data_IF_741458917245
#
_entry.id   IF_741458917245
#
_cell.length_a   1.000
_cell.length_b   1.000
_cell.length_c   1.000
_cell.angle_alpha   90.00
_cell.angle_beta   90.00
_cell.angle_gamma   90.00
#
_symmetry.space_group_name_H-M   'P 1'
#
loop_
_entity.id
_entity.type
_entity.pdbx_description
1 polymer ?
#
# COMPACT_ATOMS: atom_id res chain seq x y z
N UNK A 1 -48.85 17.73 6.47
CA UNK A 1 -48.16 18.57 6.07
C UNK A 1 -47.37 19.17 6.23
N UNK A 2 -46.03 18.97 6.11
CA UNK A 2 -45.11 19.91 6.82
C UNK A 2 -44.80 21.10 6.41
N UNK A 3 -45.00 22.31 6.70
CA UNK A 3 -44.86 23.66 6.68
C UNK A 3 -43.63 23.68 7.31
N UNK A 4 -42.48 23.81 6.46
CA UNK A 4 -41.48 24.52 6.95
C UNK A 4 -41.05 25.78 6.25
N UNK A 5 -41.56 27.04 6.63
CA UNK A 5 -41.82 28.33 6.38
C UNK A 5 -39.84 29.10 6.31
N UNK A 6 -39.54 28.11 6.61
CA UNK A 6 -37.27 28.53 6.42
C UNK A 6 -36.87 27.50 5.40
N UNK A 7 -37.85 26.93 4.99
CA UNK A 7 -36.97 26.23 3.19
C UNK A 7 -36.34 26.87 2.52
N UNK A 8 -35.39 27.25 2.56
CA UNK A 8 -34.12 27.48 1.34
C UNK A 8 -33.88 26.78 0.33
N UNK A 9 -33.30 26.35 -0.73
CA UNK A 9 -32.80 25.28 -1.77
C UNK A 9 -31.46 25.67 -1.68
N UNK A 10 -30.57 25.06 -1.36
CA UNK A 10 -28.84 25.34 -1.41
C UNK A 10 -28.68 25.29 -0.09
N UNK A 11 -29.29 25.10 0.86
CA UNK A 11 -29.08 25.50 2.42
C UNK A 11 -29.11 23.98 3.51
N UNK A 12 -28.54 23.48 4.37
CA UNK A 12 -28.22 22.77 4.96
C UNK A 12 -29.21 22.80 6.45
N UNK A 13 -30.59 21.54 6.25
CA UNK A 13 -31.29 21.62 6.75
C UNK A 13 -31.37 20.53 7.68
N UNK A 14 -31.63 20.97 9.43
CA UNK A 14 -31.30 19.54 10.72
C UNK A 14 -32.95 19.27 10.27
N UNK A 15 -33.76 18.28 9.53
CA UNK A 15 -34.78 17.58 9.49
C UNK A 15 -35.08 16.99 10.81
N UNK A 16 -35.51 17.28 11.57
CA UNK A 16 -36.46 17.17 13.20
C UNK A 16 -37.65 16.69 12.17
N UNK A 17 -37.09 14.49 12.03
CA UNK A 17 -38.57 13.58 12.28
C UNK A 17 -39.66 13.69 13.08
N UNK A 18 -40.54 14.79 12.94
CA UNK A 18 -41.43 14.47 14.07
C UNK A 18 -42.46 13.07 13.74
N UNK A 19 -43.12 13.09 15.19
CA UNK A 19 -44.11 12.41 15.13
C UNK A 19 -45.44 11.97 13.89
N UNK A 20 -45.24 13.06 13.25
CA UNK A 20 -46.45 13.11 12.28
C UNK A 20 -45.91 12.31 11.35
N UNK A 21 -44.17 12.20 11.10
CA UNK A 21 -44.01 11.00 10.01
C UNK A 21 -44.71 9.73 10.00
N UNK A 22 -44.88 9.61 11.25
CA UNK A 22 -45.60 8.00 11.55
C UNK A 22 -46.71 7.77 11.31
N UNK A 23 -47.72 8.97 11.01
CA UNK A 23 -48.93 8.10 10.23
C UNK A 23 -49.06 7.49 9.24
N UNK A 24 -47.38 7.03 8.75
CA UNK A 24 -48.15 5.89 7.70
C UNK A 24 -48.05 4.88 8.55
N UNK A 25 -48.70 3.88 8.92
CA UNK A 25 -49.12 2.93 9.78
C UNK A 25 -48.50 1.53 9.68
N UNK A 26 -47.48 1.62 8.28
CA UNK A 26 -46.94 0.38 7.92
C UNK A 26 -45.49 0.42 7.60
N UNK A 27 -44.74 1.91 7.87
CA UNK A 27 -43.37 2.11 7.83
C UNK A 27 -42.99 2.19 9.12
N UNK A 28 -42.08 0.61 9.57
CA UNK A 28 -41.37 0.61 10.79
C UNK A 28 -40.20 1.81 10.48
N UNK A 29 -39.75 2.40 10.88
CA UNK A 29 -38.41 3.40 10.46
C UNK A 29 -37.48 2.65 11.79
N UNK A 30 -36.71 1.97 11.06
CA UNK A 30 -36.08 0.90 11.94
C UNK A 30 -34.50 1.87 12.06
N UNK A 31 -35.09 2.29 13.37
CA UNK A 31 -33.91 3.44 14.48
C UNK A 31 -32.28 2.55 14.42
N UNK A 32 -32.42 1.33 13.81
CA UNK A 32 -31.19 0.65 13.98
C UNK A 32 -30.27 1.22 12.85
N UNK A 33 -31.14 1.30 11.70
CA UNK A 33 -29.81 1.95 10.82
C UNK A 33 -29.80 3.26 10.77
N UNK A 34 -28.28 3.87 11.95
CA UNK A 34 -27.65 4.41 12.69
C UNK A 34 -28.78 6.20 12.84
N UNK A 35 -28.08 6.56 13.72
CA UNK A 35 -28.71 7.86 13.26
C UNK A 35 -28.75 8.72 11.76
N UNK A 36 -29.82 9.00 11.37
CA UNK A 36 -30.36 9.62 10.74
C UNK A 36 -29.31 10.70 10.41
N UNK A 37 -28.36 10.68 9.90
CA UNK A 37 -27.50 12.12 9.78
C UNK A 37 -28.36 12.82 9.02
N UNK A 38 -28.82 13.43 9.76
CA UNK A 38 -29.41 14.96 9.05
C UNK A 38 -28.37 16.18 8.93
N UNK A 39 -27.71 16.00 9.11
CA UNK A 39 -26.43 17.38 8.65
C UNK A 39 -25.98 17.16 7.12
N UNK A 40 -26.30 16.10 6.52
CA UNK A 40 -25.52 16.65 5.04
C UNK A 40 -26.71 15.61 4.70
N UNK A 41 -27.18 17.31 3.84
CA UNK A 41 -27.65 17.55 2.71
C UNK A 41 -26.53 16.59 1.63
N UNK A 42 -26.81 16.19 0.27
CA UNK A 42 -26.43 15.58 -0.56
C UNK A 42 -26.35 16.92 -1.24
N UNK A 43 -25.24 17.35 -1.56
CA UNK A 43 -24.99 18.44 -2.45
C UNK A 43 -25.23 18.36 -3.91
N UNK A 44 -25.63 17.68 -4.47
CA UNK A 44 -25.92 16.86 -5.42
C UNK A 44 -25.03 16.64 -6.66
N UNK A 45 -23.74 16.81 -5.82
CA UNK A 45 -22.49 16.83 -6.48
C UNK A 45 -22.16 15.25 -6.56
N UNK A 46 -21.91 14.18 -7.53
CA UNK A 46 -21.08 13.10 -7.54
C UNK A 46 -19.88 13.02 -8.14
N UNK A 47 -18.70 12.95 -7.29
CA UNK A 47 -17.66 12.42 -7.94
C UNK A 47 -17.28 10.86 -7.52
N UNK A 48 -16.57 10.89 -9.25
CA UNK A 48 -16.24 9.64 -8.66
C UNK A 48 -14.50 9.07 -8.59
N UNK A 49 -14.26 8.16 -8.26
CA UNK A 49 -13.09 7.83 -7.98
C UNK A 49 -12.71 6.80 -7.87
N UNK A 50 -11.67 6.36 -9.22
CA UNK A 50 -11.25 4.81 -9.52
C UNK A 50 -9.92 4.40 -8.58
N UNK A 51 -10.42 3.39 -8.01
CA UNK A 51 -9.36 2.77 -6.80
C UNK A 51 -8.94 1.85 -7.43
N UNK A 52 -7.44 1.73 -6.82
CA UNK A 52 -6.83 0.43 -7.05
C UNK A 52 -6.20 -0.35 -6.02
N UNK A 53 -5.64 -1.49 -5.93
CA UNK A 53 -5.15 -2.02 -4.54
C UNK A 53 -4.30 -1.08 -4.25
N UNK A 54 -4.32 -1.10 -2.47
CA UNK A 54 -3.08 -0.59 -1.78
C UNK A 54 -1.61 -1.08 -2.14
N UNK A 55 -1.08 -2.05 -2.73
CA UNK A 55 0.15 -3.05 -3.30
C UNK A 55 0.90 -2.12 -4.25
N UNK A 56 1.94 -2.16 -3.68
CA UNK A 56 2.80 -1.74 -4.95
C UNK A 56 3.82 -2.79 -5.22
N UNK A 57 4.24 -3.10 -6.34
CA UNK A 57 5.40 -4.33 -6.67
C UNK A 57 6.93 -3.08 -6.43
N UNK A 58 7.45 -3.77 -5.32
CA UNK A 58 9.02 -3.75 -5.26
C UNK A 58 9.91 -3.80 -6.68
N UNK A 59 11.07 -3.20 -6.81
CA UNK A 59 11.88 -2.72 -7.82
C UNK A 59 13.07 -3.35 -7.44
N UNK A 60 13.74 -4.26 -7.46
CA UNK A 60 15.06 -4.49 -7.34
C UNK A 60 16.45 -4.46 -8.48
N UNK A 61 17.51 -4.39 -8.75
CA UNK A 61 18.30 -4.39 -9.41
C UNK A 61 19.16 -5.20 -8.31
N UNK A 62 19.90 -6.31 -9.95
CA UNK A 62 21.32 -6.98 -9.26
C UNK A 62 22.75 -6.69 -10.03
N UNK A 63 23.56 -6.63 -9.25
CA UNK A 63 24.42 -6.44 -9.93
C UNK A 63 25.49 -7.90 -10.11
N UNK A 64 26.65 -7.75 -10.87
CA UNK A 64 27.34 -9.37 -10.94
C UNK A 64 28.74 -8.78 -10.92
N UNK A 65 29.77 -10.51 -10.81
CA UNK A 65 31.38 -9.93 -10.52
C UNK A 65 31.52 -11.14 -10.81
N UNK A 66 33.38 -11.26 -10.48
CA UNK A 66 33.60 -12.38 -10.28
C UNK A 66 34.28 -11.92 -9.32
N UNK A 67 35.37 -14.01 -8.63
CA UNK A 67 35.74 -13.52 -7.63
C UNK A 67 34.84 -13.23 -5.71
N UNK A 68 34.28 -13.98 -5.91
CA UNK A 68 32.87 -13.75 -5.06
C UNK A 68 33.03 -15.05 -4.13
N UNK A 69 32.41 -14.97 -2.74
CA UNK A 69 31.71 -15.66 -2.01
C UNK A 69 30.96 -16.65 -2.42
N UNK A 70 31.14 -18.23 -3.18
CA UNK A 70 29.74 -18.63 -3.27
C UNK A 70 28.84 -19.23 -2.32
N UNK A 71 29.80 -19.45 -1.21
CA UNK A 71 29.34 -20.52 0.07
C UNK A 71 29.63 -20.25 0.92
N UNK A 72 28.88 -20.23 2.10
CA UNK A 72 29.22 -19.79 3.33
C UNK A 72 28.80 -21.66 4.11
N UNK A 73 29.79 -21.87 4.90
CA UNK A 73 30.01 -23.20 5.97
C UNK A 73 29.56 -22.75 7.18
N UNK A 74 28.69 -23.34 7.85
CA UNK A 74 28.64 -22.68 9.33
C UNK A 74 29.29 -23.87 10.22
N UNK A 75 30.42 -24.23 10.52
CA UNK A 75 31.32 -25.16 10.95
C UNK A 75 30.98 -25.01 12.80
N UNK A 76 30.93 -23.99 13.43
CA UNK A 76 30.06 -24.24 14.76
C UNK A 76 28.81 -23.17 14.66
N UNK A 77 27.77 -23.34 15.41
CA UNK A 77 26.25 -22.14 15.45
C UNK A 77 26.82 -21.61 16.21
N UNK A 78 27.34 -21.85 17.15
CA UNK A 78 28.19 -21.30 18.66
C UNK A 78 26.55 -21.20 19.59
N UNK A 79 26.57 -20.74 20.78
CA UNK A 79 25.55 -20.44 21.31
C UNK A 79 25.61 -19.55 22.55
N UNK A 80 24.07 -19.26 22.87
CA UNK A 80 24.21 -17.71 24.23
C UNK A 80 23.55 -16.57 23.31
N UNK A 81 23.31 -16.42 21.76
CA UNK A 81 23.08 -14.80 21.29
C UNK A 81 22.02 -14.61 21.58
N UNK A 82 22.12 -13.40 22.20
CA UNK A 82 20.54 -12.13 22.92
C UNK A 82 20.92 -11.36 21.36
N UNK A 83 21.60 -11.49 20.44
CA UNK A 83 20.99 -10.49 19.01
C UNK A 83 21.62 -11.34 18.06
N UNK A 84 21.35 -10.66 16.89
CA UNK A 84 21.93 -11.54 15.54
C UNK A 84 23.89 -10.99 15.75
N UNK A 85 24.86 -11.68 15.37
CA UNK A 85 26.62 -11.15 15.96
C UNK A 85 26.50 -10.34 14.25
N UNK A 86 27.93 -9.76 14.78
CA UNK A 86 28.13 -9.37 13.21
C UNK A 86 29.41 -10.17 12.47
N UNK A 87 28.99 -10.62 11.57
CA UNK A 87 29.65 -10.97 10.91
C UNK A 87 30.65 -9.82 9.36
N UNK A 88 31.67 -10.29 9.78
CA UNK A 88 32.52 -9.51 8.71
C UNK A 88 33.67 -10.39 8.13
N UNK A 89 34.08 -10.69 6.69
CA UNK A 89 34.72 -10.84 6.04
C UNK A 89 36.17 -10.24 5.93
N UNK A 90 37.28 -11.04 5.74
CA UNK A 90 38.53 -10.44 5.42
C UNK A 90 38.28 -9.19 4.32
N UNK A 91 39.21 -8.15 3.71
CA UNK A 91 39.25 -7.53 2.97
C UNK A 91 39.44 -8.24 1.36
N UNK A 92 38.66 -7.57 0.73
CA UNK A 92 38.60 -7.79 -1.21
C UNK A 92 39.91 -6.90 -1.90
N UNK A 93 40.56 -7.87 -2.62
CA UNK A 93 41.96 -6.66 -3.18
C UNK A 93 40.87 -6.08 -4.06
N UNK A 94 39.65 -5.61 -4.71
CA UNK A 94 38.71 -5.21 -5.19
C UNK A 94 38.14 -3.94 -4.13
N UNK A 95 38.28 -4.34 -3.22
CA UNK A 95 37.61 -3.15 -2.19
C UNK A 95 36.10 -2.78 -2.05
N UNK A 96 35.22 -4.37 -2.32
CA UNK A 96 34.16 -4.77 -2.61
C UNK A 96 34.05 -6.17 -1.84
N UNK A 97 34.21 -6.15 -0.43
CA UNK A 97 34.62 -7.26 0.85
C UNK A 97 32.79 -7.78 0.94
N UNK A 98 32.62 -8.98 1.26
CA UNK A 98 31.40 -9.66 1.10
C UNK A 98 30.83 -9.39 2.75
N UNK A 99 29.80 -9.19 2.64
CA UNK A 99 28.76 -9.06 3.61
C UNK A 99 27.69 -10.15 3.98
N UNK A 100 27.46 -10.18 5.44
CA UNK A 100 26.34 -11.03 5.67
C UNK A 100 25.76 -11.25 6.38
N UNK A 101 24.30 -11.48 7.35
CA UNK A 101 24.25 -11.63 8.57
C UNK A 101 24.06 -12.98 8.82
N UNK A 102 23.49 -12.81 10.40
CA UNK A 102 23.39 -14.42 10.92
C UNK A 102 21.90 -14.64 10.96
N UNK A 103 21.25 -15.58 10.70
CA UNK A 103 19.93 -15.60 11.53
C UNK A 103 20.04 -16.44 12.82
N UNK A 104 19.50 -16.40 13.63
CA UNK A 104 19.32 -17.02 14.98
C UNK A 104 18.17 -18.47 14.99
N UNK A 105 18.33 -19.11 15.41
CA UNK A 105 17.41 -20.07 15.97
C UNK A 105 17.71 -20.16 17.56
N UNK A 106 16.05 -20.20 18.30
CA UNK A 106 16.44 -20.76 20.01
C UNK A 106 15.70 -22.62 20.45
N UNK A 107 16.54 -23.28 20.31
CA UNK A 107 16.15 -24.74 20.48
C UNK A 107 16.57 -25.14 22.15
N UNK A 108 15.49 -25.45 22.71
CA UNK A 108 15.95 -26.20 24.22
C UNK A 108 16.20 -24.89 25.12
N UNK A 109 15.91 -23.78 24.98
CA UNK A 109 17.07 -22.73 25.65
C UNK A 109 17.90 -21.97 24.89
N UNK A 110 18.23 -22.42 24.16
CA UNK A 110 19.87 -22.03 23.37
C UNK A 110 19.91 -21.59 21.92
N UNK A 111 19.92 -20.08 22.46
CA UNK A 111 20.30 -19.40 20.96
C UNK A 111 21.08 -19.56 20.36
N UNK A 112 21.08 -20.33 19.06
CA UNK A 112 22.52 -20.39 17.97
C UNK A 112 22.32 -19.30 16.48
N UNK A 113 23.22 -19.75 16.32
CA UNK A 113 23.13 -19.38 14.63
C UNK A 113 22.53 -20.40 13.69
N UNK A 114 21.39 -20.18 12.83
CA UNK A 114 21.03 -20.91 12.54
C UNK A 114 21.07 -21.38 10.82
N UNK A 115 21.77 -20.17 10.50
CA UNK A 115 22.19 -20.00 8.94
C UNK A 115 22.88 -18.28 8.96
N UNK A 116 23.67 -18.33 8.38
CA UNK A 116 24.13 -17.18 7.42
C UNK A 116 23.69 -16.88 5.88
N UNK A 117 23.72 -15.68 5.71
CA UNK A 117 22.94 -15.54 4.73
C UNK A 117 23.65 -13.82 3.97
N UNK A 118 24.24 -14.28 2.58
CA UNK A 118 24.65 -13.05 2.42
C UNK A 118 23.92 -12.21 1.65
N UNK A 119 24.39 -10.78 2.50
CA UNK A 119 23.85 -9.54 2.21
C UNK A 119 24.51 -8.97 0.60
N UNK A 120 25.91 -9.26 0.48
CA UNK A 120 26.83 -9.10 -0.80
C UNK A 120 27.90 -10.00 -0.94
N UNK A 121 27.81 -10.74 -1.89
CA UNK A 121 28.57 -12.42 -2.24
C UNK A 121 30.43 -10.98 -2.48
N UNK A 122 30.03 -10.10 -2.78
CA UNK A 122 31.66 -9.32 -2.78
C UNK A 122 32.26 -9.49 -3.85
N UNK A 123 33.04 -9.46 -4.15
CA UNK A 123 34.14 -9.75 -5.46
C UNK A 123 35.50 -9.29 -5.19
N UNK A 124 36.72 -9.51 -6.49
CA UNK A 124 37.65 -9.65 -6.33
C UNK A 124 38.50 -10.66 -5.61
N UNK A 125 38.05 -11.56 -4.96
CA UNK A 125 38.58 -12.45 -4.44
C UNK A 125 39.26 -13.37 -5.01
N UNK A 126 41.01 -13.68 -4.82
CA UNK A 126 41.32 -15.03 -5.31
C UNK A 126 41.20 -16.24 -4.22
N UNK A 127 41.69 -16.20 -2.94
CA UNK A 127 41.28 -17.08 -2.28
C UNK A 127 40.19 -16.76 -0.76
N UNK A 128 39.75 -17.42 -0.45
CA UNK A 128 38.39 -17.58 0.46
C UNK A 128 39.00 -16.71 1.56
N UNK A 129 37.94 -15.46 1.58
CA UNK A 129 38.01 -14.48 2.52
C UNK A 129 37.95 -15.62 3.82
N UNK A 130 38.63 -14.84 5.00
CA UNK A 130 38.73 -15.11 6.73
C UNK A 130 37.30 -14.81 6.85
N UNK A 131 36.20 -15.41 7.76
CA UNK A 131 34.97 -15.26 8.30
C UNK A 131 35.34 -15.19 9.74
N UNK A 132 35.02 -13.79 10.28
CA UNK A 132 34.93 -13.49 12.05
C UNK A 132 33.65 -13.21 12.45
N UNK A 133 32.96 -13.89 13.38
CA UNK A 133 31.71 -13.69 13.78
C UNK A 133 31.98 -13.30 15.17
N UNK A 134 31.62 -12.20 15.29
CA UNK A 134 31.35 -11.19 17.02
C UNK A 134 30.32 -10.85 17.32
N UNK A 135 30.22 -10.64 18.77
CA UNK A 135 29.38 -9.64 19.38
C UNK A 135 27.68 -10.74 19.44
N UNK A 136 26.83 -10.00 19.70
CA UNK A 136 25.70 -10.54 20.05
C UNK A 136 25.66 -11.58 21.06
N UNK A 137 26.21 -11.57 22.16
CA UNK A 137 26.03 -12.16 23.55
C UNK A 137 26.73 -13.48 23.38
N UNK A 138 26.69 -14.08 22.25
CA UNK A 138 26.92 -15.26 21.73
C UNK A 138 28.69 -16.11 21.84
N UNK A 139 29.04 -17.17 22.11
CA UNK A 139 30.17 -17.65 22.28
C UNK A 139 30.12 -19.23 20.75
N UNK A 140 31.62 -19.41 20.25
CA UNK A 140 31.70 -20.37 19.70
C UNK A 140 31.38 -20.42 18.62
N UNK A 141 31.12 -19.53 18.00
CA UNK A 141 30.35 -19.88 16.62
C UNK A 141 31.47 -19.26 15.05
N UNK A 142 31.69 -20.19 14.46
CA UNK A 142 33.01 -20.14 13.53
C UNK A 142 32.04 -21.26 11.93
N UNK A 143 32.67 -20.08 10.79
CA UNK A 143 32.12 -20.46 9.46
C UNK A 143 33.37 -20.07 8.66
N UNK A 144 33.19 -21.08 7.50
CA UNK A 144 34.38 -21.39 6.25
C UNK A 144 33.77 -20.42 4.98
N UNK A 145 34.12 -20.05 3.72
CA UNK A 145 33.34 -20.12 2.75
C UNK A 145 33.97 -21.06 1.28
N UNK A 146 33.29 -20.58 0.59
CA UNK A 146 34.20 -21.16 -0.96
C UNK A 146 33.66 -19.91 -1.60
N UNK A 147 35.10 -19.70 -2.63
CA UNK A 147 34.99 -18.95 -3.73
C UNK A 147 34.62 -19.27 -5.22
N UNK A 148 34.58 -18.56 -6.11
CA UNK A 148 34.13 -18.51 -7.44
C UNK A 148 35.10 -17.61 -8.23
N UNK A 149 35.61 -18.10 -9.04
CA UNK A 149 36.75 -17.18 -9.76
C UNK A 149 36.63 -17.10 -11.46
N UNK A 150 35.84 -17.90 -11.74
CA UNK A 150 35.89 -18.52 -12.95
C UNK A 150 35.21 -17.36 -13.52
N UNK A 151 33.26 -18.06 -13.21
CA UNK A 151 32.43 -17.16 -13.31
C UNK A 151 31.56 -16.20 -12.60
N UNK A 152 30.87 -15.09 -13.69
CA UNK A 152 30.15 -13.98 -13.18
C UNK A 152 29.25 -14.69 -12.09
N UNK A 153 28.75 -14.46 -10.92
CA UNK A 153 27.80 -14.43 -10.62
C UNK A 153 27.05 -13.62 -10.14
N UNK A 154 25.76 -13.10 -9.61
CA UNK A 154 25.22 -12.03 -8.94
C UNK A 154 25.97 -12.04 -7.73
N UNK A 155 26.36 -10.61 -7.55
CA UNK A 155 27.43 -10.25 -6.39
C UNK A 155 26.13 -8.94 -4.68
N UNK A 156 25.59 -8.75 -5.68
CA UNK A 156 24.43 -8.13 -4.83
C UNK A 156 23.12 -7.82 -5.51
N UNK A 157 21.92 -7.55 -4.06
CA UNK A 157 20.87 -7.52 -4.50
C UNK A 157 20.97 -6.23 -4.07
N UNK A 158 19.83 -4.80 -4.78
CA UNK A 158 19.92 -3.17 -4.50
C UNK A 158 18.57 -3.23 -4.43
N UNK A 159 17.79 -3.13 -3.21
CA UNK A 159 15.88 -2.71 -3.50
C UNK A 159 16.07 -1.41 -3.61
N UNK A 160 15.78 -0.77 -4.95
CA UNK A 160 15.37 0.19 -5.91
C UNK A 160 14.01 0.86 -5.17
N UNK A 161 13.05 0.51 -4.90
CA UNK A 161 11.71 0.49 -4.56
C UNK A 161 11.34 -0.55 -3.42
N UNK A 162 11.19 -0.76 -2.30
CA UNK A 162 10.71 -1.46 -1.35
C UNK A 162 9.43 -2.07 -1.80
N UNK A 163 8.23 -1.62 -2.68
CA UNK A 163 6.92 -1.36 -2.46
C UNK A 163 6.25 -1.46 -1.25
N UNK A 164 4.93 -1.76 -1.51
CA UNK A 164 4.28 -1.41 -0.62
C UNK A 164 2.77 -2.74 -0.32
N UNK A 165 2.70 -3.39 0.64
CA UNK A 165 1.63 -4.08 0.93
C UNK A 165 2.54 -5.34 1.16
N UNK A 166 3.33 -5.88 1.48
CA UNK A 166 3.80 -7.01 1.34
C UNK A 166 3.53 -7.63 3.03
N UNK A 167 2.58 -8.70 2.90
CA UNK A 167 2.04 -9.52 3.81
C UNK A 167 2.86 -10.32 4.78
N UNK A 168 3.85 -10.77 3.66
CA UNK A 168 4.64 -12.03 3.51
C UNK A 168 5.84 -11.72 2.60
N UNK A 169 7.29 -12.34 2.57
CA UNK A 169 8.13 -12.57 1.73
C UNK A 169 7.47 -12.98 0.13
N UNK A 170 8.18 -11.56 -0.36
CA UNK A 170 7.57 -12.23 -2.06
C UNK A 170 8.41 -13.11 -2.01
N UNK A 171 8.44 -13.49 -3.35
CA UNK A 171 9.86 -14.26 -4.29
C UNK A 171 10.17 -13.63 -5.11
N UNK A 172 11.43 -13.81 -5.32
CA UNK A 172 12.34 -13.32 -5.56
C UNK A 172 12.90 -14.09 -7.23
N UNK A 173 12.54 -13.63 -8.39
CA UNK A 173 12.94 -14.57 -9.52
C UNK A 173 14.02 -14.03 -10.61
N UNK A 174 15.16 -13.96 -10.57
CA UNK A 174 15.83 -13.98 -11.37
C UNK A 174 16.45 -14.60 -13.09
N UNK A 175 16.19 -13.65 -13.50
CA UNK A 175 16.51 -14.30 -15.52
C UNK A 175 17.91 -14.83 -15.01
N UNK A 176 17.43 -16.52 -15.97
CA UNK A 176 18.59 -17.48 -15.64
C UNK A 176 19.88 -17.14 -16.94
N UNK A 177 20.66 -17.29 -16.07
CA UNK A 177 22.06 -17.11 -17.26
C UNK A 177 21.91 -18.41 -18.80
N UNK A 178 22.61 -17.91 -19.58
CA UNK A 178 22.75 -18.88 -20.99
C UNK A 178 23.52 -20.00 -20.53
N UNK A 179 24.11 -19.60 -19.79
CA UNK A 179 24.55 -21.25 -19.30
C UNK A 179 25.05 -21.38 -17.54
N UNK A 180 25.08 -22.32 -17.05
CA UNK A 180 25.68 -21.75 -15.80
C UNK A 180 24.27 -22.71 -14.84
N UNK A 181 24.15 -22.07 -13.24
CA UNK A 181 23.37 -21.54 -12.30
C UNK A 181 22.50 -20.60 -11.92
N UNK A 182 21.25 -20.36 -11.88
CA UNK A 182 20.99 -19.26 -12.02
C UNK A 182 20.78 -19.03 -10.80
N UNK A 183 21.06 -17.37 -9.90
CA UNK A 183 21.22 -16.94 -9.05
C UNK A 183 19.63 -17.28 -8.04
N UNK A 184 20.11 -17.28 -6.62
CA UNK A 184 18.79 -17.17 -5.77
C UNK A 184 18.67 -16.32 -4.51
N UNK A 185 17.79 -15.69 -4.83
CA UNK A 185 17.33 -14.48 -4.09
C UNK A 185 16.54 -14.79 -3.10
N UNK A 186 16.45 -14.10 -0.82
CA UNK A 186 15.64 -14.10 -0.29
C UNK A 186 14.77 -12.76 -0.08
N UNK A 187 14.03 -12.74 0.06
CA UNK A 187 12.95 -11.52 0.61
C UNK A 187 13.00 -11.08 1.82
N UNK A 188 13.57 -10.20 2.20
CA UNK A 188 13.07 -10.27 3.69
C UNK A 188 12.23 -8.04 3.77
N UNK A 189 11.03 -8.82 4.52
CA UNK A 189 10.29 -7.76 4.96
C UNK A 189 9.98 -7.19 5.86
N UNK A 190 9.98 -5.86 5.97
CA UNK A 190 9.69 -4.83 7.38
C UNK A 190 8.92 -3.99 7.44
N UNK A 191 8.92 -3.09 8.25
CA UNK A 191 7.92 -1.60 8.59
C UNK A 191 8.82 -0.53 7.63
N UNK A 192 8.10 0.57 7.27
CA UNK A 192 8.72 1.80 6.44
C UNK A 192 7.57 2.42 6.88
N UNK A 193 7.45 3.22 8.40
CA UNK A 193 6.22 3.88 8.30
C UNK A 193 5.19 2.51 8.75
N UNK A 194 3.96 3.22 8.01
CA UNK A 194 2.82 1.94 8.59
C UNK A 194 3.08 0.78 7.73
N UNK A 195 3.61 0.98 6.68
CA UNK A 195 3.82 0.00 5.60
C UNK A 195 4.61 -1.10 6.06
N UNK A 196 3.78 -2.26 5.43
CA UNK A 196 5.00 -3.43 4.92
C UNK A 196 5.73 -2.95 3.97
N UNK A 197 7.30 -3.28 3.64
CA UNK A 197 7.38 -3.18 2.39
C UNK A 197 8.82 -4.38 2.34
N UNK A 198 9.08 -4.40 0.69
CA UNK A 198 10.84 -5.39 0.84
C UNK A 198 11.55 -4.29 1.25
N UNK A 199 12.31 -4.60 2.76
CA UNK A 199 13.42 -4.22 3.22
C UNK A 199 15.23 -4.69 2.53
N UNK A 200 15.26 -5.76 2.48
CA UNK A 200 16.54 -6.51 1.32
C UNK A 200 16.45 -7.39 0.97
N UNK A 201 17.06 -7.70 0.19
CA UNK A 201 17.47 -9.51 -0.96
C UNK A 201 18.41 -10.10 -0.09
N UNK A 202 18.35 -11.17 0.56
CA UNK A 202 19.88 -11.74 0.94
C UNK A 202 19.84 -12.93 -0.60
N UNK A 203 21.67 -12.85 -0.73
CA UNK A 203 22.11 -14.07 -1.77
C UNK A 203 21.82 -15.61 -1.04
N UNK A 204 21.15 -16.14 -1.36
CA UNK A 204 21.25 -17.65 -1.13
C UNK A 204 22.26 -18.84 -1.96
N UNK A 205 22.02 -18.12 -3.01
CA UNK A 205 22.99 -18.41 -4.26
C UNK A 205 23.44 -17.86 -5.41
N UNK A 206 24.73 -17.17 -5.44
CA UNK A 206 24.62 -16.50 -6.24
C UNK A 206 24.73 -16.81 -7.67
N UNK A 207 24.55 -17.70 -7.91
CA UNK A 207 24.45 -18.59 -9.64
C UNK A 207 26.08 -18.59 -10.27
N UNK A 208 25.91 -18.68 -11.02
CA UNK A 208 27.14 -18.53 -12.08
C UNK A 208 26.99 -18.63 -13.83
N UNK A 209 27.79 -18.47 -14.32
CA UNK A 209 28.15 -18.07 -15.74
C UNK A 209 26.73 -16.66 -16.36
N UNK A 210 26.39 -15.97 -15.36
CA UNK A 210 26.29 -14.69 -16.19
C UNK A 210 27.03 -13.58 -17.05
N UNK A 211 26.82 -13.20 -18.04
CA UNK A 211 27.53 -12.46 -19.18
C UNK A 211 27.16 -10.61 -18.92
N UNK A 212 25.95 -11.04 -18.55
CA UNK A 212 25.41 -9.58 -18.24
C UNK A 212 24.52 -9.81 -17.46
N UNK A 213 23.85 -8.32 -16.70
CA UNK A 213 22.84 -8.57 -15.24
C UNK A 213 21.61 -8.96 -15.78
N UNK A 214 21.10 -9.82 -15.02
CA UNK A 214 20.14 -10.63 -14.99
C UNK A 214 19.08 -9.31 -14.44
N UNK A 215 17.87 -9.52 -15.77
CA UNK A 215 16.34 -9.21 -14.38
C UNK A 215 16.21 -9.74 -12.99
N UNK A 216 15.95 -8.93 -12.70
CA UNK A 216 14.67 -8.91 -10.93
C UNK A 216 13.79 -8.89 -10.90
N UNK A 217 12.72 -10.18 -10.81
CA UNK A 217 11.59 -9.34 -10.53
C UNK A 217 11.03 -10.59 -9.27
N UNK A 218 10.30 -9.04 -8.75
CA UNK A 218 9.68 -9.69 -7.54
C UNK A 218 8.09 -9.61 -7.52
N UNK A 219 7.69 -10.38 -7.35
CA UNK A 219 6.04 -11.01 -7.05
C UNK A 219 5.21 -9.66 -6.52
N UNK A 220 4.53 -10.23 -7.05
CA UNK A 220 3.48 -8.98 -6.58
C UNK A 220 2.77 -8.98 -5.35
N UNK A 221 2.55 -8.16 -3.88
CA UNK A 221 2.04 -7.82 -3.05
C UNK A 221 0.49 -8.09 -2.84
N UNK A 222 -0.13 -8.74 -1.52
CA UNK A 222 -1.33 -10.14 -1.88
C UNK A 222 -2.34 -9.24 -1.79
N UNK A 223 -1.84 -7.46 -1.23
CA UNK A 223 -2.91 -6.72 -1.38
C UNK A 223 -3.25 -5.32 -2.93
N UNK A 224 -2.83 -6.25 -3.72
CA UNK A 224 -2.80 -5.62 -4.64
C UNK A 224 -4.66 -5.18 -4.86
N UNK A 225 -5.11 -6.40 -4.99
CA UNK A 225 -6.99 -6.15 -4.87
C UNK A 225 -7.39 -5.16 -4.32
N UNK A 226 -6.77 -4.56 -3.04
CA UNK A 226 -7.46 -3.63 -2.39
C UNK A 226 -8.07 -4.53 -1.20
N UNK A 227 -8.11 -4.03 0.31
CA UNK A 227 -9.25 -4.48 1.14
C UNK A 227 -10.52 -3.78 1.65
N UNK A 228 -11.32 -5.01 2.02
CA UNK A 228 -12.45 -4.30 2.41
C UNK A 228 -13.63 -3.80 1.66
N UNK A 229 -14.61 -3.70 1.65
CA UNK A 229 -15.66 -3.70 1.03
C UNK A 229 -16.48 -1.84 1.68
N UNK A 230 -16.35 -0.91 0.59
CA UNK A 230 -17.07 0.54 1.59
C UNK A 230 -18.72 -0.02 1.43
N UNK A 231 -18.83 0.99 2.83
CA UNK A 231 -20.69 0.86 3.35
C UNK A 231 -21.15 2.30 2.48
N UNK A 232 -22.24 1.81 2.20
CA UNK A 232 -23.23 3.14 1.56
C UNK A 232 -23.14 4.35 2.98
N UNK A 233 -22.73 5.38 2.38
CA UNK A 233 -23.11 6.44 3.60
C UNK A 233 -22.39 6.68 4.62
N UNK A 234 -20.88 6.03 4.59
CA UNK A 234 -19.99 5.91 5.67
C UNK A 234 -19.68 7.17 5.05
N UNK A 235 -18.22 7.84 5.72
CA UNK A 235 -17.19 8.84 5.55
C UNK A 235 -16.26 8.21 5.51
N UNK A 236 -15.42 8.72 4.25
CA UNK A 236 -13.94 8.08 3.74
C UNK A 236 -12.89 9.19 3.81
N UNK A 237 -11.88 9.43 4.20
CA UNK A 237 -11.17 9.87 4.30
C UNK A 237 -9.43 9.43 3.36
N UNK A 238 -8.78 10.52 2.83
CA UNK A 238 -7.71 10.72 2.68
C UNK A 238 -6.60 10.57 3.12
N UNK A 239 -5.89 9.60 3.27
CA UNK A 239 -4.30 9.94 4.30
C UNK A 239 -3.67 10.57 3.65
N UNK A 240 -3.52 11.29 2.85
CA UNK A 240 -2.56 12.49 2.56
C UNK A 240 -3.49 13.73 2.83
N UNK A 241 -4.16 13.53 1.79
CA UNK A 241 -5.11 15.20 1.65
C UNK A 241 -6.11 15.31 3.26
N UNK A 242 -6.15 14.49 3.77
CA UNK A 242 -7.34 14.31 5.14
C UNK A 242 -8.39 14.86 4.22
N UNK A 243 -9.12 15.31 3.16
CA UNK A 243 -10.18 15.10 2.70
C UNK A 243 -11.00 14.42 2.93
N UNK A 244 -12.25 14.41 3.43
CA UNK A 244 -13.42 13.68 3.87
C UNK A 244 -14.59 13.84 3.05
N UNK A 245 -14.99 12.45 2.62
CA UNK A 245 -16.52 12.78 1.54
C UNK A 245 -17.42 11.26 1.77
N UNK A 246 -18.31 11.42 1.60
CA UNK A 246 -19.67 10.00 2.03
C UNK A 246 -19.86 9.21 0.47
N UNK A 247 -19.85 8.41 1.02
CA UNK A 247 -19.86 7.11 -0.30
C UNK A 247 -21.32 7.10 -0.48
N UNK A 248 -21.33 7.22 -1.61
CA UNK A 248 -22.80 6.84 -2.44
C UNK A 248 -23.12 5.49 -2.91
N UNK A 249 -21.74 5.07 -3.65
CA UNK A 249 -21.97 3.77 -3.98
C UNK A 249 -20.88 2.73 -4.58
N UNK A 250 -20.60 1.61 -4.08
CA UNK A 250 -19.01 1.06 -4.24
C UNK A 250 -19.45 -0.33 -5.50
N UNK A 251 -18.94 -0.65 -6.65
CA UNK A 251 -18.71 -1.50 -7.30
C UNK A 251 -16.98 -1.99 -7.03
N UNK A 252 -17.13 -3.23 -6.35
CA UNK A 252 -16.07 -4.27 -6.55
C UNK A 252 -15.16 -4.57 -7.37
N UNK A 253 -16.52 -4.65 -8.49
CA UNK A 253 -15.31 -5.45 -10.02
C UNK A 253 -15.07 -4.51 -10.56
N UNK A 254 -15.58 -3.09 -10.59
CA UNK A 254 -14.51 -1.77 -11.33
C UNK A 254 -13.79 -0.88 -10.75
N UNK A 255 -13.78 -1.60 -9.33
CA UNK A 255 -13.58 -0.43 -8.65
C UNK A 255 -13.00 0.56 -8.22
N UNK A 256 -14.65 1.18 -8.58
CA UNK A 256 -15.38 2.15 -9.13
C UNK A 256 -16.39 2.91 -7.68
N UNK A 257 -15.54 3.84 -6.91
CA UNK A 257 -16.42 4.67 -5.70
C UNK A 257 -17.13 5.74 -5.87
N UNK A 258 -17.95 5.70 -6.26
CA UNK A 258 -18.63 7.20 -6.30
C UNK A 258 -19.10 7.78 -4.49
N UNK A 259 -19.26 9.31 -4.30
CA UNK A 259 -19.17 9.74 -3.28
C UNK A 259 -19.56 11.58 -3.42
N UNK A 260 -20.02 11.55 -2.53
CA UNK A 260 -20.49 12.92 -2.51
C UNK A 260 -19.83 13.40 -1.60
N UNK A 261 -20.65 15.25 -1.02
CA UNK A 261 -20.09 16.08 0.04
C UNK A 261 -18.78 15.34 0.21
N UNK A 262 -17.96 16.18 -0.89
CA UNK A 262 -16.52 16.61 -0.47
C UNK A 262 -16.05 17.46 -0.17
N UNK A 263 -15.40 17.38 1.22
CA UNK A 263 -14.83 18.35 1.97
C UNK A 263 -15.45 18.31 3.22
N UNK A 264 -16.05 17.47 3.38
CA UNK A 264 -17.12 17.01 4.95
C UNK A 264 -16.72 18.09 5.76
N UNK A 265 -16.83 18.61 6.98
CA UNK A 265 -16.38 19.17 8.48
C UNK A 265 -15.15 20.50 8.00
N UNK A 266 -15.22 20.85 6.65
CA UNK A 266 -14.40 21.68 6.53
C UNK A 266 -12.84 21.22 5.78
N UNK A 267 -12.59 20.31 5.63
CA UNK A 267 -11.45 19.30 5.10
C UNK A 267 -11.58 20.12 3.65
N UNK A 268 -10.37 19.76 3.18
CA UNK A 268 -9.65 20.67 2.08
C UNK A 268 -10.55 19.39 1.09
N UNK A 269 -11.10 20.15 -0.28
CA UNK A 269 -12.31 19.47 -1.26
C UNK A 269 -11.48 19.11 -2.16
N UNK A 270 -11.10 18.24 -2.13
CA UNK A 270 -10.18 17.03 -2.87
C UNK A 270 -9.26 15.94 -3.00
N UNK A 271 -8.80 14.68 -3.31
CA UNK A 271 -8.22 13.95 -3.21
C UNK A 271 -6.72 13.68 -4.13
N UNK A 272 -5.62 13.23 -3.78
CA UNK A 272 -4.55 13.38 -4.20
C UNK A 272 -4.35 12.15 -4.65
N UNK A 273 -3.96 11.65 -5.88
CA UNK A 273 -3.60 10.68 -6.98
C UNK A 273 -2.94 9.67 -6.26
N UNK A 274 -2.95 8.93 -6.12
CA UNK A 274 -1.70 8.11 -5.54
C UNK A 274 -1.91 7.44 -3.77
N UNK A 275 -2.93 7.99 -2.80
CA UNK A 275 -3.21 8.59 -1.61
C UNK A 275 -4.15 7.08 -1.48
N UNK A 276 -3.94 6.84 -0.45
CA UNK A 276 -5.19 5.60 0.65
C UNK A 276 -6.26 6.20 0.79
N UNK A 277 -7.23 5.38 0.61
CA UNK A 277 -8.38 6.12 0.44
C UNK A 277 -9.31 5.21 1.49
N UNK A 278 -9.74 5.46 2.72
CA UNK A 278 -9.70 4.88 3.73
C UNK A 278 -11.14 4.72 4.37
N UNK A 279 -12.48 3.74 4.25
CA UNK A 279 -13.58 3.66 4.98
C UNK A 279 -13.39 4.00 6.58
N UNK A 280 -14.08 4.86 7.21
CA UNK A 280 -13.94 5.25 8.25
C UNK A 280 -15.06 4.69 9.23
N UNK A 281 -16.01 3.31 8.68
CA UNK A 281 -16.72 2.54 9.52
C UNK A 281 -16.35 0.97 9.17
N UNK A 282 -15.90 0.59 7.44
CA UNK A 282 -15.69 -0.66 7.01
C UNK A 282 -14.45 -1.13 7.59
N UNK A 283 -13.51 -0.08 7.38
CA UNK A 283 -12.11 -0.46 7.44
C UNK A 283 -11.48 -0.45 5.83
N UNK A 284 -12.23 -0.29 4.89
CA UNK A 284 -11.90 -1.18 3.31
C UNK A 284 -10.37 0.49 3.43
N UNK A 285 -9.66 0.04 2.56
CA UNK A 285 -8.69 0.63 2.53
C UNK A 285 -7.96 0.36 0.64
N UNK A 286 -7.98 1.42 -0.35
CA UNK A 286 -7.44 1.45 -1.18
C UNK A 286 -6.52 2.68 -2.21
N UNK A 287 -6.05 2.66 -2.63
CA UNK A 287 -5.15 3.60 -3.24
C UNK A 287 -5.77 4.60 -4.72
N UNK A 288 -6.30 5.65 -4.61
CA UNK A 288 -6.75 6.11 -5.67
C UNK A 288 -5.58 6.19 -6.98
N UNK A 289 -6.33 5.37 -8.09
CA UNK A 289 -5.94 5.74 -9.32
C UNK A 289 -6.25 7.03 -10.12
N UNK A 290 -7.34 7.58 -9.99
CA UNK A 290 -7.91 8.39 -10.34
C UNK A 290 -9.00 9.14 -9.53
N UNK A 291 -9.13 10.43 -9.50
CA UNK A 291 -10.50 11.94 -9.52
C UNK A 291 -11.00 12.49 -10.36
N UNK A 292 -12.34 12.15 -10.49
CA UNK A 292 -12.83 13.05 -11.10
C UNK A 292 -14.08 13.67 -10.45
N UNK A 293 -13.65 14.84 -9.96
CA UNK A 293 -14.55 15.90 -9.58
C UNK A 293 -16.39 16.21 -9.98
N UNK A 294 -15.78 16.19 -11.49
CA UNK A 294 -17.09 16.81 -12.27
C UNK A 294 -17.64 15.75 -12.95
N UNK A 295 -17.97 14.28 -12.82
CA UNK A 295 -18.81 13.17 -13.01
C UNK A 295 -19.97 13.35 -13.12
N UNK A 296 -20.54 14.40 -13.20
CA UNK A 296 -21.87 15.51 -13.28
C UNK A 296 -22.96 13.58 -14.12
N UNK A 297 -22.56 12.43 -13.27
CA UNK A 297 -23.76 11.52 -13.46
C UNK A 297 -24.37 12.14 -12.84
N UNK A 298 -25.39 13.74 -12.65
CA UNK A 298 -26.02 14.39 -11.89
C UNK A 298 -27.30 13.55 -12.06
N UNK A 299 -28.00 12.54 -11.07
CA UNK A 299 -29.19 12.49 -11.13
C UNK A 299 -30.24 13.11 -11.32
N UNK A 300 -29.72 14.90 -11.00
CA UNK A 300 -30.55 15.66 -10.75
C UNK A 300 -30.23 16.73 -11.83
N UNK A 301 -29.27 16.51 -12.82
CA UNK A 301 -29.46 17.18 -14.32
C UNK A 301 -30.31 17.79 -14.76
N UNK A 302 -31.38 17.03 -15.20
CA UNK A 302 -32.54 17.15 -15.67
C UNK A 302 -33.82 17.80 -14.79
N UNK A 303 -33.09 18.11 -13.29
CA UNK A 303 -33.95 19.05 -12.21
C UNK A 303 -33.23 20.31 -12.27
N UNK A 304 -31.83 20.74 -12.79
CA UNK A 304 -31.70 22.29 -13.09
C UNK A 304 -31.89 22.63 -14.61
N UNK A 305 -32.20 21.55 -15.63
CA UNK A 305 -32.63 22.02 -16.75
C UNK A 305 -34.23 22.17 -16.47
N UNK A 306 -34.82 21.63 -15.54
CA UNK A 306 -36.04 22.25 -15.34
C UNK A 306 -36.07 23.15 -14.80
N UNK A 307 -35.57 23.46 -13.61
CA UNK A 307 -35.18 24.58 -12.91
C UNK A 307 -35.22 25.53 -13.95
N UNK A 308 -33.96 25.63 -14.21
CA UNK A 308 -33.99 26.79 -16.16
C UNK A 308 -34.63 26.85 -16.84
N UNK A 309 -35.67 25.75 -17.34
CA UNK A 309 -36.88 26.19 -17.83
C UNK A 309 -38.07 26.77 -17.53
N UNK A 310 -38.35 26.70 -16.04
CA UNK A 310 -39.24 26.85 -15.14
C UNK A 310 -39.06 28.17 -14.86
N UNK A 311 -37.95 28.72 -14.53
CA UNK A 311 -37.60 30.26 -14.57
C UNK A 311 -37.85 31.11 -16.08
N UNK A 312 -37.24 30.31 -16.69
CA UNK A 312 -37.74 31.18 -17.98
C UNK A 312 -39.44 31.20 -18.51
N UNK A 313 -40.47 30.17 -17.96
CA UNK A 313 -41.68 30.27 -18.36
C UNK A 313 -42.40 30.90 -17.19
N UNK A 314 -41.42 30.99 -16.09
CA UNK A 314 -42.15 31.89 -14.98
C UNK A 314 -41.42 33.43 -14.57
N UNK A 315 -41.56 34.04 -15.56
CA UNK A 315 -41.07 35.15 -15.16
C UNK A 315 -41.68 36.08 -14.07
N UNK A 316 -41.27 35.92 -12.89
CA UNK A 316 -41.62 36.61 -11.98
C UNK A 316 -41.10 38.37 -11.65
N UNK A 317 -40.24 38.67 -12.57
CA UNK A 317 -39.67 40.32 -12.77
C UNK A 317 -40.81 41.09 -12.90
N UNK A 318 -41.50 41.78 -11.63
CA UNK A 318 -41.58 42.81 -11.77
C UNK A 318 -42.87 43.30 -12.60
N UNK A 319 -43.44 42.64 -13.34
CA UNK A 319 -44.54 43.41 -13.64
C UNK A 319 -45.98 42.65 -12.77
N UNK A 320 -46.05 43.58 -11.62
CA UNK A 320 -47.45 43.24 -11.00
C UNK A 320 -48.78 43.04 -12.09
N UNK A 321 -48.47 41.72 -12.36
CA UNK A 321 -50.17 41.14 -13.32
C UNK A 321 -51.38 41.73 -12.96
N UNK A 322 -51.62 42.29 -11.64
CA UNK A 322 -53.00 42.66 -11.32
C UNK A 322 -53.41 44.31 -11.35
N UNK A 323 -51.89 45.04 -12.16
CA UNK A 323 -52.33 46.04 -12.43
C UNK A 323 -51.55 47.53 -10.97
N UNK A 324 -51.46 48.54 -11.14
CA UNK A 324 -51.85 49.54 -10.07
C UNK A 324 -53.14 49.90 -10.08
N UNK A 325 -53.93 49.69 -9.04
CA UNK A 325 -55.16 50.10 -8.81
C UNK A 325 -55.17 51.24 -8.15
#
# INVERSE_FOLDING_TARGET
EHEDPFYQLGKNYVYQLKCELFEYEDEVIDTSIGVIDTQVQDDGYISTLTLVGVGRTAEVAASIGSGYVREIFLNNDGSGFTSPPTITFSESPSNQPARAVGILTTRANITSIEKILLTSAGGGYNTPPTITISGGGGVGAAATCSIETVYQGVVNFNVVDGGVGYGTEPTIAVTQPGAGTTAVGIASIGMAGSDQVLKSVYIADPGRGYVNTPNVTVADPPSMAGIGTFIFNEIIEGSRSLTQARVKSWDANTNILQISNVGIGGTISGFYVGESIVGKSSGASYSLASYNSDDANDKYNDGDEFEFNADQILDFTESNPFGNF
#
